data_IF_574459866808
#
_entry.id   IF_574459866808
#
_cell.length_a   1.000
_cell.length_b   1.000
_cell.length_c   1.000
_cell.angle_alpha   90.00
_cell.angle_beta   90.00
_cell.angle_gamma   90.00
#
_symmetry.space_group_name_H-M   'P 1'
#
loop_
_entity.id
_entity.type
_entity.pdbx_description
1 polymer ?
#
# COMPACT_ATOMS: atom_id res chain seq x y z
N UNK A 1 -0.24 3.86 -11.22
CA UNK A 1 -1.31 3.25 -10.46
C UNK A 1 -0.85 4.04 -8.76
N UNK A 2 -2.12 4.36 -8.56
CA UNK A 2 -2.21 4.64 -7.23
C UNK A 2 -1.43 3.75 -5.99
N UNK A 3 -0.83 3.85 -4.85
CA UNK A 3 -0.13 3.05 -3.96
C UNK A 3 -0.37 3.64 -2.90
N UNK A 4 -1.00 2.91 -1.56
CA UNK A 4 -1.40 3.57 -0.66
C UNK A 4 -0.87 2.37 0.31
N UNK A 5 0.06 2.63 1.60
CA UNK A 5 0.51 1.98 2.73
C UNK A 5 -0.35 2.37 3.73
N UNK A 6 -0.82 1.49 4.62
CA UNK A 6 -1.99 1.43 6.01
C UNK A 6 -1.61 0.57 6.99
N UNK A 7 -1.49 1.02 8.39
CA UNK A 7 -1.38 0.49 8.80
C UNK A 7 -2.36 -0.57 9.44
N UNK A 8 -2.69 -2.13 9.77
CA UNK A 8 -3.93 -2.85 9.53
C UNK A 8 -4.54 -2.33 11.03
N UNK A 9 -3.78 -2.47 11.95
CA UNK A 9 -4.51 -2.37 13.09
C UNK A 9 -5.23 -0.82 12.98
N UNK A 10 -4.53 0.14 12.61
CA UNK A 10 -5.22 1.54 12.92
C UNK A 10 -6.00 2.17 12.01
N UNK A 11 -5.71 1.88 10.42
CA UNK A 11 -6.02 2.39 9.23
C UNK A 11 -5.32 3.31 9.18
N UNK A 12 -4.03 3.89 10.08
CA UNK A 12 -2.85 4.99 9.64
C UNK A 12 -2.55 4.97 8.04
N UNK A 13 -2.65 6.05 7.44
CA UNK A 13 -1.88 6.03 6.19
C UNK A 13 -0.52 6.43 6.41
N UNK A 14 0.57 5.55 5.99
CA UNK A 14 1.84 5.84 6.66
C UNK A 14 2.45 6.36 4.99
N UNK A 15 2.46 6.00 3.52
CA UNK A 15 2.63 6.25 2.78
C UNK A 15 1.24 6.66 1.16
N UNK A 16 1.42 7.72 0.59
CA UNK A 16 0.76 7.36 -0.32
C UNK A 16 1.89 7.90 -1.62
N UNK A 17 1.93 6.94 -2.41
CA UNK A 17 2.53 6.83 -3.78
C UNK A 17 2.16 6.60 -5.38
N UNK A 18 2.61 7.14 -6.17
CA UNK A 18 2.11 6.75 -8.24
C UNK A 18 3.32 5.43 -8.10
N UNK A 19 3.38 4.35 -8.59
CA UNK A 19 4.21 3.48 -9.21
C UNK A 19 3.47 3.14 -10.53
N UNK A 20 4.53 2.54 -11.40
CA UNK A 20 4.34 2.07 -12.94
C UNK A 20 4.35 0.77 -12.51
N UNK A 21 5.40 0.47 -11.79
CA UNK A 21 5.44 -0.68 -11.35
C UNK A 21 4.82 -1.42 -10.32
N UNK A 22 3.66 -1.90 -10.27
CA UNK A 22 2.82 -2.36 -8.86
C UNK A 22 3.32 -3.67 -8.83
N UNK A 23 3.82 -4.38 -9.60
CA UNK A 23 3.92 -5.71 -9.80
C UNK A 23 5.34 -6.37 -8.64
N UNK A 24 6.29 -5.39 -8.84
CA UNK A 24 7.00 -5.15 -8.42
C UNK A 24 7.31 -4.92 -6.87
N UNK A 25 6.54 -3.69 -6.66
CA UNK A 25 6.47 -2.82 -5.79
C UNK A 25 5.95 -3.98 -4.88
N UNK A 26 4.98 -4.51 -4.88
CA UNK A 26 3.66 -5.52 -3.82
C UNK A 26 4.68 -6.80 -3.76
N UNK A 27 6.01 -7.55 -5.00
CA UNK A 27 6.62 -8.83 -4.91
C UNK A 27 8.01 -7.95 -3.29
N UNK A 28 8.32 -6.96 -3.84
CA UNK A 28 9.81 -6.20 -2.93
C UNK A 28 8.76 -6.46 -0.82
N UNK A 29 7.50 -5.38 -1.19
CA UNK A 29 6.42 -5.50 0.26
C UNK A 29 6.32 -6.61 0.80
N UNK A 30 6.46 -7.96 0.25
CA UNK A 30 5.88 -9.16 0.99
C UNK A 30 7.00 -9.97 0.99
N UNK A 31 8.20 -9.44 0.90
CA UNK A 31 9.62 -9.65 1.63
C UNK A 31 9.37 -9.68 3.21
N UNK A 32 10.44 -9.99 3.85
CA UNK A 32 10.93 -9.91 5.66
C UNK A 32 10.33 -8.51 6.12
N UNK A 33 10.55 -7.75 5.55
CA UNK A 33 9.94 -6.45 5.97
C UNK A 33 10.00 -5.54 5.23
N UNK A 34 9.00 -3.85 5.75
CA UNK A 34 9.65 -2.90 5.30
C UNK A 34 9.55 -1.75 5.84
N UNK A 35 10.57 -0.86 5.78
CA UNK A 35 11.31 -0.13 6.77
C UNK A 35 10.76 1.67 6.20
N UNK A 36 10.35 2.18 7.22
CA UNK A 36 10.02 3.74 6.91
C UNK A 36 10.82 4.22 8.14
N UNK A 37 10.73 5.73 7.74
CA UNK A 37 11.44 6.78 8.74
C UNK A 37 10.80 6.30 10.30
N UNK A 38 9.64 6.59 9.68
CA UNK A 38 9.14 5.78 11.47
C UNK A 38 8.84 4.82 12.26
N UNK A 39 9.27 3.57 11.30
CA UNK A 39 9.07 2.09 12.01
C UNK A 39 9.38 1.35 10.83
N UNK A 40 9.18 -0.28 11.32
CA UNK A 40 9.35 -1.37 10.46
C UNK A 40 8.17 -2.14 10.33
N UNK A 41 7.76 -2.69 9.56
CA UNK A 41 6.63 -3.07 9.42
C UNK A 41 6.81 -4.48 8.65
N UNK A 42 5.42 -5.55 8.53
CA UNK A 42 5.52 -6.73 7.66
C UNK A 42 4.59 -6.67 7.26
N UNK A 43 4.21 -6.99 6.01
CA UNK A 43 3.53 -6.91 5.21
C UNK A 43 1.94 -8.07 5.78
N UNK A 44 0.96 -7.41 5.93
CA UNK A 44 -0.57 -8.60 5.76
C UNK A 44 -1.21 -9.11 4.80
N UNK A 45 -1.84 -8.22 3.73
CA UNK A 45 -2.97 -8.24 3.03
C UNK A 45 -2.96 -6.70 2.02
N UNK A 46 -3.21 -6.75 1.00
CA UNK A 46 -3.26 -5.60 -0.14
C UNK A 46 -4.78 -5.82 -0.44
N UNK A 47 -5.25 -4.78 -1.17
CA UNK A 47 -6.84 -4.87 -1.86
C UNK A 47 -6.38 -3.78 -3.07
N UNK A 48 -7.13 -4.12 -4.10
CA UNK A 48 -6.91 -3.69 -5.59
C UNK A 48 -8.13 -2.75 -5.68
N UNK A 49 -8.47 -1.24 -5.43
CA UNK A 49 -10.05 -0.51 -5.30
C UNK A 49 -10.10 -0.06 -6.73
N UNK A 50 -11.17 0.06 -6.81
CA UNK A 50 -11.87 0.80 -8.03
C UNK A 50 -13.25 1.97 -7.87
N UNK A 51 -12.77 2.62 -8.22
CA UNK A 51 -13.46 3.79 -7.94
C UNK A 51 -14.03 4.82 -8.91
N UNK A 52 -14.72 5.86 -8.82
CA UNK A 52 -15.19 6.93 -10.12
C UNK A 52 -14.90 8.02 -9.76
N UNK A 53 -14.30 8.90 -9.58
CA UNK A 53 -13.44 9.87 -9.94
C UNK A 53 -12.99 10.84 -10.90
N UNK A 54 -14.44 12.40 -10.72
CA UNK A 54 -14.17 13.14 -12.11
C UNK A 54 -15.10 12.53 -13.50
N UNK A 55 -15.66 12.02 -13.01
CA UNK A 55 -16.09 10.92 -14.12
C UNK A 55 -15.01 9.82 -14.94
N UNK A 56 -14.12 9.24 -14.80
CA UNK A 56 -13.09 8.60 -14.39
C UNK A 56 -12.84 7.24 -13.39
N UNK A 57 -13.02 6.14 -13.98
CA UNK A 57 -12.50 5.03 -13.30
C UNK A 57 -11.13 5.16 -12.68
N UNK A 58 -10.96 5.34 -11.28
CA UNK A 58 -9.71 5.41 -10.91
C UNK A 58 -9.29 3.93 -10.02
N UNK A 59 -7.87 3.39 -10.05
CA UNK A 59 -7.61 2.56 -9.45
C UNK A 59 -7.01 2.51 -8.37
N UNK A 60 -6.33 1.59 -7.66
CA UNK A 60 -5.60 1.91 -5.74
C UNK A 60 -5.65 0.99 -5.36
N UNK A 61 -4.34 0.50 -5.34
CA UNK A 61 -3.69 -0.66 -4.40
C UNK A 61 -3.60 0.11 -2.92
N UNK A 62 -4.22 -0.57 -2.25
CA UNK A 62 -3.86 -0.41 -0.36
C UNK A 62 -3.40 -1.50 -0.34
N UNK A 63 -2.04 -1.23 0.10
CA UNK A 63 -1.28 -2.58 1.25
C UNK A 63 -1.15 -2.03 2.69
N UNK A 64 -2.06 -3.23 3.16
CA UNK A 64 -1.90 -3.12 4.54
C UNK A 64 -0.96 -4.00 5.10
N UNK A 65 0.04 -3.55 6.48
CA UNK A 65 0.94 -3.84 7.08
C UNK A 65 0.83 -4.26 8.81
N UNK A 66 1.50 -4.62 9.31
CA UNK A 66 1.58 -5.07 10.62
C UNK A 66 2.87 -4.32 11.30
N UNK A 67 3.14 -3.63 12.62
CA UNK A 67 4.28 -3.71 13.07
C UNK A 67 5.29 -4.51 13.54
N UNK A 68 6.51 -4.49 13.38
CA UNK A 68 7.11 -5.41 13.94
C UNK A 68 7.75 -4.99 15.52
#
# INVERSE_FOLDING_TARGET
MNVIFVVTETGQELLEMTSMDVAGLLAAVKGESVTFPFGTYQYDFHNLDHYLEDGAYRQELVIYLKAI
#
